data_IF_387829796933
#
_entry.id   IF_387829796933
#
_cell.length_a   1.000
_cell.length_b   1.000
_cell.length_c   1.000
_cell.angle_alpha   90.00
_cell.angle_beta   90.00
_cell.angle_gamma   90.00
#
_symmetry.space_group_name_H-M   'P 1'
#
loop_
_entity.id
_entity.type
_entity.pdbx_description
1 polymer ?
#
# COMPACT_ATOMS: atom_id res chain seq x y z
N UNK A 1 23.02 -31.29 32.67
CA UNK A 1 22.77 -31.60 31.26
C UNK A 1 21.09 -31.99 31.16
N UNK A 2 20.27 -32.39 31.37
CA UNK A 2 19.00 -32.45 31.53
C UNK A 2 18.25 -31.14 31.90
N UNK A 3 18.43 -30.33 32.25
CA UNK A 3 17.82 -29.15 32.66
C UNK A 3 17.56 -28.54 31.72
N UNK A 4 18.88 -28.12 30.74
CA UNK A 4 19.02 -27.49 29.83
C UNK A 4 18.24 -27.86 28.34
N UNK A 5 18.34 -29.30 28.16
CA UNK A 5 17.70 -30.11 27.62
C UNK A 5 15.93 -29.74 27.14
N UNK A 6 15.58 -29.42 28.36
CA UNK A 6 13.86 -29.40 28.84
C UNK A 6 13.88 -28.05 28.04
N UNK A 7 14.34 -27.36 28.61
CA UNK A 7 14.29 -25.53 28.35
C UNK A 7 14.37 -25.61 26.65
N UNK A 8 15.28 -26.18 25.98
CA UNK A 8 15.55 -26.38 24.64
C UNK A 8 14.32 -26.10 23.46
N UNK A 9 13.16 -27.78 24.30
CA UNK A 9 12.42 -28.36 23.66
C UNK A 9 10.97 -27.77 23.85
N UNK A 10 10.79 -26.96 24.69
CA UNK A 10 9.66 -25.74 25.43
C UNK A 10 10.13 -24.58 24.62
N UNK A 11 11.33 -23.78 24.41
CA UNK A 11 11.47 -22.94 23.27
C UNK A 11 11.13 -23.22 21.82
N UNK A 12 11.51 -24.04 21.29
CA UNK A 12 10.87 -24.51 19.94
C UNK A 12 9.47 -24.70 19.83
N UNK A 13 9.02 -25.50 20.93
CA UNK A 13 7.57 -25.73 21.01
C UNK A 13 6.50 -24.92 20.34
N UNK A 14 6.87 -23.44 21.49
CA UNK A 14 6.23 -22.06 21.54
C UNK A 14 6.33 -21.66 20.52
N UNK A 15 7.70 -21.42 19.45
CA UNK A 15 7.76 -20.54 17.98
C UNK A 15 6.81 -21.47 17.27
N UNK A 16 6.14 -22.87 16.81
CA UNK A 16 5.73 -23.37 15.91
C UNK A 16 4.20 -23.15 15.93
N UNK A 17 3.34 -22.87 17.20
CA UNK A 17 1.65 -22.64 17.95
C UNK A 17 1.63 -20.94 17.10
N UNK A 18 2.92 -20.11 17.09
CA UNK A 18 2.42 -18.27 17.14
C UNK A 18 2.19 -18.44 15.22
N UNK A 19 2.92 -19.71 14.25
CA UNK A 19 2.59 -19.53 12.74
C UNK A 19 1.59 -19.78 12.54
N UNK A 20 0.38 -20.53 13.17
CA UNK A 20 -0.89 -20.70 12.56
C UNK A 20 -2.38 -19.72 12.63
N UNK A 21 -1.82 -18.52 13.25
CA UNK A 21 -3.00 -17.60 13.78
C UNK A 21 -3.00 -15.88 12.36
N UNK A 22 -2.19 -15.96 11.44
CA UNK A 22 -1.72 -15.19 10.64
C UNK A 22 -3.01 -15.76 9.32
N UNK A 23 -4.04 -15.90 9.22
CA UNK A 23 -4.82 -16.01 8.16
C UNK A 23 -6.41 -15.23 8.75
N UNK A 24 -5.72 -14.37 8.71
CA UNK A 24 -6.69 -12.51 8.59
C UNK A 24 -6.97 -12.88 7.01
N UNK A 25 -8.63 -13.14 7.36
CA UNK A 25 -9.40 -12.83 5.83
C UNK A 25 -9.52 -11.44 5.48
N UNK A 26 -8.78 -11.13 4.03
CA UNK A 26 -8.82 -9.86 3.60
C UNK A 26 -10.50 -9.78 3.12
N UNK A 27 -11.02 -9.64 4.02
CA UNK A 27 -12.75 -9.02 4.11
C UNK A 27 -12.02 -7.04 4.39
N UNK A 28 -10.86 -6.66 3.58
CA UNK A 28 -10.34 -5.22 3.99
C UNK A 28 -12.12 -4.20 3.08
N UNK A 29 -12.77 -3.33 4.28
CA UNK A 29 -13.75 -2.92 3.99
C UNK A 29 -13.27 -1.49 3.08
N UNK A 30 -14.53 -0.87 2.67
CA UNK A 30 -14.46 0.49 1.79
C UNK A 30 -13.69 1.50 2.49
N UNK A 31 -13.00 1.66 4.20
CA UNK A 31 -12.54 2.89 4.80
C UNK A 31 -11.07 2.64 4.54
N UNK A 32 -10.65 1.29 4.23
CA UNK A 32 -9.14 1.74 3.75
C UNK A 32 -8.80 1.99 2.71
N UNK A 33 -9.19 1.27 1.86
CA UNK A 33 -9.77 2.03 0.62
C UNK A 33 -9.91 4.13 0.45
N UNK A 34 -10.61 4.22 0.90
CA UNK A 34 -10.71 5.65 1.63
C UNK A 34 -9.26 6.15 2.22
N UNK A 35 -8.46 5.74 3.24
CA UNK A 35 -7.17 6.10 3.85
C UNK A 35 -6.16 5.83 2.52
N UNK A 36 -6.13 5.10 1.79
CA UNK A 36 -5.16 4.93 1.04
C UNK A 36 -5.42 6.31 -0.34
N UNK A 37 -6.67 6.13 -0.49
CA UNK A 37 -6.80 7.53 -1.42
C UNK A 37 -6.91 9.24 -0.76
N UNK A 38 -6.67 9.01 0.02
CA UNK A 38 -6.56 10.23 1.07
C UNK A 38 -4.68 10.48 1.11
N UNK A 39 -3.84 9.52 1.49
CA UNK A 39 -2.40 9.25 1.67
C UNK A 39 -1.98 9.73 0.29
N UNK A 40 -2.83 9.42 -0.96
CA UNK A 40 -2.36 9.34 -2.25
C UNK A 40 -2.51 10.96 -2.57
N UNK A 41 -3.70 11.52 -2.38
CA UNK A 41 -4.17 12.71 -2.70
C UNK A 41 -3.02 13.83 -1.78
N UNK A 42 -2.27 13.44 -0.62
CA UNK A 42 -1.86 14.35 0.23
C UNK A 42 -0.27 14.44 -0.80
N UNK A 43 0.18 13.25 -1.00
CA UNK A 43 1.11 12.67 -1.57
C UNK A 43 1.80 13.04 -2.99
N UNK A 44 0.29 13.46 -3.81
CA UNK A 44 0.40 13.74 -4.95
C UNK A 44 0.53 15.62 -5.08
N UNK A 45 -0.47 16.02 -3.99
CA UNK A 45 -0.55 17.44 -3.72
C UNK A 45 1.11 17.86 -3.46
N UNK A 46 1.58 17.49 -2.66
CA UNK A 46 3.64 17.70 -1.93
C UNK A 46 4.23 17.32 -3.26
N UNK A 47 3.75 16.21 -4.34
CA UNK A 47 4.52 16.06 -5.40
C UNK A 47 4.59 17.36 -6.62
N UNK A 48 3.45 17.69 -6.70
CA UNK A 48 2.86 19.04 -7.18
C UNK A 48 3.46 20.36 -6.89
N UNK A 49 3.55 20.11 -5.41
CA UNK A 49 3.72 21.73 -4.70
C UNK A 49 5.76 21.99 -4.70
N UNK A 50 6.15 20.35 -4.96
CA UNK A 50 7.85 20.43 -5.09
C UNK A 50 8.03 20.58 -6.45
N UNK A 51 7.08 20.34 -7.25
CA UNK A 51 7.02 20.77 -8.95
C UNK A 51 7.09 22.12 -9.30
N UNK A 52 6.59 23.02 -8.53
CA UNK A 52 6.00 24.78 -8.63
C UNK A 52 5.03 24.62 -9.59
N UNK A 53 4.16 23.58 -9.27
CA UNK A 53 2.90 22.98 -10.46
C UNK A 53 1.50 23.12 -9.81
N UNK A 54 1.02 23.57 -10.44
CA UNK A 54 -0.35 23.83 -9.66
C UNK A 54 -1.28 22.67 -10.66
N UNK A 55 -1.80 21.34 -10.17
CA UNK A 55 -2.73 19.97 -11.43
C UNK A 55 -4.06 21.06 -11.39
N UNK A 56 -4.31 20.44 -12.83
CA UNK A 56 -5.76 21.21 -13.11
C UNK A 56 -6.80 20.45 -12.46
N UNK A 57 -7.94 20.58 -12.09
CA UNK A 57 -8.89 19.94 -11.63
C UNK A 57 -9.23 18.73 -11.45
N UNK A 58 -9.43 17.92 -10.83
CA UNK A 58 -9.51 16.55 -10.92
C UNK A 58 -8.56 15.69 -10.73
N UNK A 59 -7.34 16.23 -11.53
CA UNK A 59 -6.07 15.55 -11.46
C UNK A 59 -5.28 14.62 -10.61
N UNK A 60 -5.91 14.76 -9.73
CA UNK A 60 -5.04 14.37 -8.35
C UNK A 60 -5.85 13.47 -8.18
N UNK A 61 -7.47 13.46 -8.05
CA UNK A 61 -8.80 12.44 -8.12
C UNK A 61 -8.06 11.17 -8.75
N UNK A 62 -7.85 11.95 -9.83
CA UNK A 62 -7.68 10.95 -11.12
C UNK A 62 -6.68 9.72 -11.00
N UNK A 63 -5.64 10.40 -10.31
CA UNK A 63 -4.30 9.57 -10.70
C UNK A 63 -4.51 8.75 -9.35
N UNK A 64 -5.01 9.43 -8.41
CA UNK A 64 -5.19 8.16 -7.00
C UNK A 64 -5.93 7.22 -7.49
N UNK A 65 -7.33 7.28 -7.74
CA UNK A 65 -8.23 6.35 -8.16
C UNK A 65 -7.20 5.34 -9.27
N UNK A 66 -6.96 5.55 -10.45
CA UNK A 66 -5.47 4.77 -10.84
C UNK A 66 -4.88 3.89 -10.40
N UNK A 67 -3.89 5.01 -8.97
CA UNK A 67 -2.98 3.90 -7.91
C UNK A 67 -3.85 2.80 -7.57
N UNK A 68 -4.75 3.32 -6.41
CA UNK A 68 -5.82 2.12 -5.64
C UNK A 68 -6.60 1.02 -6.68
N UNK A 69 -6.76 1.37 -7.96
CA UNK A 69 -6.95 0.51 -8.61
C UNK A 69 -5.78 -0.43 -9.24
N UNK A 70 -4.56 0.17 -9.50
CA UNK A 70 -3.23 -0.79 -9.55
C UNK A 70 -2.62 -1.88 -8.58
N UNK A 71 -2.41 -0.91 -7.11
CA UNK A 71 -2.39 -1.68 -5.61
C UNK A 71 -3.15 -3.15 -5.88
N UNK A 72 -4.50 -2.50 -5.77
CA UNK A 72 -5.82 -3.72 -5.77
C UNK A 72 -5.48 -4.82 -6.85
N UNK A 73 -5.00 -4.57 -7.82
CA UNK A 73 -4.63 -5.45 -9.04
C UNK A 73 -3.61 -6.02 -8.49
N UNK A 74 -2.86 -5.92 -7.29
CA UNK A 74 -1.15 -6.82 -7.06
C UNK A 74 -0.15 -5.93 -7.63
N UNK A 75 -0.34 -4.63 -8.26
CA UNK A 75 1.07 -4.27 -8.73
C UNK A 75 1.92 -3.23 -7.91
N UNK A 76 3.05 -3.84 -7.99
CA UNK A 76 4.20 -3.17 -7.08
C UNK A 76 3.72 -1.44 -6.73
N UNK A 77 4.14 -0.90 -5.69
CA UNK A 77 3.84 0.65 -5.36
C UNK A 77 4.20 1.06 -6.38
N UNK A 78 5.64 0.94 -6.47
CA UNK A 78 6.56 1.96 -7.64
C UNK A 78 5.77 1.92 -9.15
N UNK A 79 5.50 0.39 -9.70
CA UNK A 79 5.07 0.38 -11.03
C UNK A 79 3.31 1.02 -11.25
N UNK A 80 3.09 1.28 -10.16
CA UNK A 80 1.60 1.90 -10.02
C UNK A 80 1.54 3.32 -10.01
N UNK A 81 2.73 4.13 -9.29
CA UNK A 81 2.95 5.08 -9.31
C UNK A 81 2.98 6.04 -10.81
N UNK A 82 4.33 4.92 -11.61
CA UNK A 82 4.95 5.42 -12.89
C UNK A 82 3.88 5.06 -13.92
N UNK A 83 3.09 3.82 -13.80
CA UNK A 83 1.83 4.02 -14.80
C UNK A 83 1.02 4.71 -14.28
N UNK A 84 0.94 5.23 -13.55
CA UNK A 84 -0.68 6.19 -12.95
C UNK A 84 -0.10 7.80 -13.38
N UNK A 85 0.77 8.08 -13.12
CA UNK A 85 1.39 9.33 -13.28
C UNK A 85 1.41 9.78 -14.65
N UNK A 86 1.83 8.41 -15.76
CA UNK A 86 2.24 8.54 -17.34
C UNK A 86 0.65 8.70 -17.93
N UNK A 87 -0.34 7.86 -17.02
CA UNK A 87 -1.82 7.65 -17.35
C UNK A 87 -2.69 9.08 -17.09
N UNK A 88 -1.91 9.88 -16.21
CA UNK A 88 -2.68 11.37 -15.97
C UNK A 88 -1.81 12.15 -16.73
N UNK A 89 -0.89 11.68 -17.32
CA UNK A 89 0.20 12.92 -18.25
C UNK A 89 -0.62 12.80 -19.39
N UNK A 90 -0.97 11.89 -19.87
CA UNK A 90 -1.39 11.63 -21.34
C UNK A 90 -3.22 12.15 -21.01
N UNK A 91 -3.69 12.19 -20.23
CA UNK A 91 -5.21 12.46 -19.99
C UNK A 91 -5.17 13.56 -19.54
N UNK A 92 -4.56 14.14 -19.51
CA UNK A 92 -4.46 16.07 -19.19
C UNK A 92 -3.79 16.98 -19.63
N UNK A 93 -3.13 16.39 -20.62
CA UNK A 93 -1.64 16.99 -21.66
C UNK A 93 -0.64 17.36 -21.60
N UNK A 94 -0.09 16.97 -20.80
CA UNK A 94 1.12 17.58 -19.74
C UNK A 94 2.22 16.71 -19.92
#
# INVERSE_FOLDING_TARGET
MALLQRICLSISLSSFLFAMSMVDGLAQSSEHENAITTMCLLGFNAAMANAGKTPPAGMGQFTCQCFLDQVNAGEVISSAQSKCQAKAGAHYDI
#
